data_IF_247048764745
#
_entry.id   IF_247048764745
#
_cell.length_a   1.000
_cell.length_b   1.000
_cell.length_c   1.000
_cell.angle_alpha   90.00
_cell.angle_beta   90.00
_cell.angle_gamma   90.00
#
_symmetry.space_group_name_H-M   'P 1'
#
loop_
_entity.id
_entity.type
_entity.pdbx_description
1 polymer ?
#
# COMPACT_ATOMS: atom_id res chain seq x y z
N UNK A 1 12.88 7.63 -22.32
CA UNK A 1 12.27 6.54 -21.81
C UNK A 1 12.01 5.97 -20.00
N UNK A 2 13.07 6.56 -19.05
CA UNK A 2 12.77 6.54 -17.80
C UNK A 2 11.20 6.81 -17.79
N UNK A 3 11.18 8.13 -17.96
CA UNK A 3 9.83 8.96 -17.69
C UNK A 3 8.39 7.75 -17.66
N UNK A 4 8.16 7.30 -18.70
CA UNK A 4 7.06 6.03 -18.92
C UNK A 4 7.54 5.01 -18.11
N UNK A 5 8.46 4.58 -17.75
CA UNK A 5 8.54 3.53 -17.00
C UNK A 5 8.36 3.91 -15.29
N UNK A 6 8.73 5.13 -15.24
CA UNK A 6 8.34 5.35 -13.85
C UNK A 6 6.77 5.65 -13.65
N UNK A 7 6.26 6.51 -14.77
CA UNK A 7 4.54 6.38 -14.83
C UNK A 7 4.10 4.90 -14.48
N UNK A 8 4.83 3.91 -15.23
CA UNK A 8 3.87 2.62 -15.53
C UNK A 8 3.91 1.83 -14.13
N UNK A 9 5.28 2.22 -13.72
CA UNK A 9 5.90 1.65 -11.90
C UNK A 9 4.67 2.13 -11.08
N UNK A 10 4.07 3.31 -10.71
CA UNK A 10 3.39 4.20 -10.09
C UNK A 10 1.82 3.46 -10.40
N UNK A 11 1.76 3.55 -11.34
CA UNK A 11 0.13 2.81 -11.85
C UNK A 11 0.08 1.58 -11.58
N UNK A 12 0.72 0.90 -11.69
CA UNK A 12 0.95 -0.42 -11.32
C UNK A 12 0.77 -0.74 -9.73
N UNK A 13 1.30 0.11 -8.99
CA UNK A 13 1.34 -0.03 -7.64
C UNK A 13 0.22 0.81 -7.26
N UNK A 14 -0.53 1.82 -7.95
CA UNK A 14 -1.87 2.53 -7.30
C UNK A 14 -2.93 1.46 -7.54
N UNK A 15 -3.05 0.95 -8.95
CA UNK A 15 -4.18 -0.43 -9.37
C UNK A 15 -3.98 -1.29 -8.38
N UNK A 16 -2.54 -2.12 -8.44
CA UNK A 16 -2.32 -3.42 -7.30
C UNK A 16 -2.88 -3.13 -5.90
N UNK A 17 -2.29 -1.97 -5.22
CA UNK A 17 -2.60 -1.67 -3.88
C UNK A 17 -4.45 -1.76 -3.61
N UNK A 18 -5.35 -0.41 -4.39
CA UNK A 18 -6.69 -0.26 -4.45
C UNK A 18 -7.41 -1.59 -4.79
N UNK A 19 -6.83 -2.10 -5.77
CA UNK A 19 -7.30 -3.75 -6.03
C UNK A 19 -7.59 -4.46 -4.98
N UNK A 20 -6.11 -4.62 -4.06
CA UNK A 20 -6.06 -5.24 -2.82
C UNK A 20 -7.25 -4.93 -1.83
N UNK A 21 -7.62 -3.62 -1.70
CA UNK A 21 -8.43 -3.36 -0.60
C UNK A 21 -9.54 -3.37 -0.97
N UNK A 22 -10.14 -3.40 -2.69
CA UNK A 22 -11.03 -3.97 -2.93
C UNK A 22 -11.60 -5.37 -2.58
N UNK A 23 -10.76 -5.99 -2.50
CA UNK A 23 -10.60 -7.21 -2.66
C UNK A 23 -10.83 -7.66 -1.33
N UNK A 24 -10.23 -7.10 -0.21
CA UNK A 24 -10.39 -7.03 0.71
C UNK A 24 -11.89 -6.80 2.02
N UNK A 25 -12.52 -5.84 1.22
CA UNK A 25 -13.46 -5.17 2.07
C UNK A 25 -14.68 -5.98 1.07
N UNK A 26 -14.60 -6.21 0.03
CA UNK A 26 -15.89 -7.26 -0.74
C UNK A 26 -15.79 -9.20 -0.06
N UNK A 27 -14.74 -9.46 0.39
CA UNK A 27 -14.76 -10.59 0.03
C UNK A 27 -13.27 -11.56 1.51
N UNK A 28 -12.50 -10.51 2.07
CA UNK A 28 -11.69 -11.65 2.74
C UNK A 28 -11.79 -10.16 4.57
N UNK A 29 -12.75 -9.28 4.38
CA UNK A 29 -12.81 -8.47 5.67
C UNK A 29 -13.16 -9.10 6.83
N UNK A 30 -14.06 -10.91 6.47
CA UNK A 30 -14.45 -11.87 7.82
C UNK A 30 -13.71 -12.53 7.67
N UNK A 31 -12.51 -12.51 7.27
CA UNK A 31 -11.72 -13.99 7.21
C UNK A 31 -10.73 -13.77 7.49
N UNK A 32 -10.01 -12.18 7.54
CA UNK A 32 -8.79 -11.52 7.83
C UNK A 32 -8.92 -10.78 8.44
N UNK A 33 -8.30 -9.96 9.67
CA UNK A 33 -7.74 -9.10 10.44
C UNK A 33 -7.87 -8.22 9.96
N UNK A 34 -7.99 -6.75 10.32
CA UNK A 34 -7.88 -5.08 9.08
C UNK A 34 -6.48 -4.91 9.36
N UNK A 35 -5.84 -5.27 10.52
CA UNK A 35 -4.83 -4.72 11.27
C UNK A 35 -3.48 -5.88 10.32
N UNK A 36 -3.76 -6.88 10.37
CA UNK A 36 -3.07 -7.99 9.51
C UNK A 36 -2.81 -7.90 8.35
N UNK A 37 -4.44 -7.29 7.50
CA UNK A 37 -4.06 -7.14 5.85
C UNK A 37 -3.72 -5.89 6.10
N UNK A 38 -3.41 -4.68 6.30
CA UNK A 38 -3.47 -3.20 6.49
C UNK A 38 -1.70 -3.67 6.91
N UNK A 39 -0.78 -4.00 7.43
CA UNK A 39 0.14 -3.71 8.24
C UNK A 39 1.56 -4.61 7.53
N UNK A 40 0.39 -5.97 6.90
CA UNK A 40 1.78 -7.01 6.86
C UNK A 40 1.30 -7.59 5.37
N UNK A 41 -0.12 -7.95 4.61
CA UNK A 41 -0.62 -8.40 3.63
C UNK A 41 -0.46 -6.99 2.31
N UNK A 42 -0.70 -5.42 2.88
CA UNK A 42 -0.44 -4.27 1.94
C UNK A 42 1.09 -4.11 1.92
N UNK A 43 2.05 -4.07 2.20
CA UNK A 43 3.20 -3.82 2.61
C UNK A 43 3.93 -4.94 1.90
N UNK A 44 3.59 -6.03 2.29
CA UNK A 44 4.79 -6.89 1.15
C UNK A 44 3.74 -7.39 -0.09
N UNK A 45 2.82 -7.32 -0.66
CA UNK A 45 2.22 -7.52 -1.54
C UNK A 45 3.15 -6.10 -2.58
N UNK A 46 2.83 -5.08 -1.97
CA UNK A 46 3.81 -4.15 -2.62
C UNK A 46 5.33 -3.75 -2.97
N UNK A 47 5.99 -4.56 -1.57
CA UNK A 47 7.12 -4.73 -1.78
C UNK A 47 7.40 -6.26 -3.05
N UNK A 48 6.91 -7.29 -3.02
CA UNK A 48 7.02 -8.04 -3.72
C UNK A 48 6.88 -7.87 -5.36
N UNK A 49 6.05 -6.94 -5.81
CA UNK A 49 5.62 -6.01 -6.96
C UNK A 49 6.71 -5.61 -7.06
N UNK A 50 7.52 -4.39 -6.69
CA UNK A 50 8.20 -3.73 -6.75
C UNK A 50 9.88 -4.48 -6.79
N UNK A 51 10.25 -5.19 -6.19
CA UNK A 51 11.01 -6.23 -6.36
C UNK A 51 11.14 -6.98 -7.92
N UNK A 52 9.63 -7.37 -8.31
CA UNK A 52 9.60 -7.66 -9.85
C UNK A 52 9.78 -6.84 -10.70
N UNK A 53 9.20 -5.66 -10.36
CA UNK A 53 9.19 -4.41 -11.48
C UNK A 53 10.76 -4.11 -11.35
N UNK A 54 11.59 -4.21 -10.70
CA UNK A 54 13.04 -3.39 -10.89
C UNK A 54 13.47 -4.21 -11.76
N UNK A 55 13.42 -5.70 -11.94
CA UNK A 55 14.03 -6.49 -12.60
C UNK A 55 13.75 -6.49 -14.08
N UNK A 56 12.24 -5.61 -14.41
CA UNK A 56 11.95 -5.32 -15.42
C UNK A 56 12.48 -3.63 -15.82
N UNK A 57 12.35 -2.83 -15.30
CA UNK A 57 12.34 -1.34 -15.37
C UNK A 57 13.73 -0.58 -14.93
N UNK A 58 14.49 -1.21 -13.96
CA UNK A 58 15.52 -0.79 -13.93
C UNK A 58 15.90 0.67 -13.78
N UNK A 59 14.63 1.41 -12.98
CA UNK A 59 14.38 3.14 -12.21
C UNK A 59 15.44 2.66 -11.15
N UNK A 60 15.69 4.12 -10.77
CA UNK A 60 16.26 4.46 -9.24
C UNK A 60 15.89 3.53 -8.04
N UNK A 61 16.74 3.04 -7.11
CA UNK A 61 15.64 2.54 -5.97
C UNK A 61 15.12 3.82 -5.23
N UNK A 62 15.59 4.90 -5.04
CA UNK A 62 14.37 5.95 -4.76
C UNK A 62 13.11 6.32 -5.94
N UNK A 63 12.94 5.81 -6.68
CA UNK A 63 11.80 6.05 -7.98
C UNK A 63 10.89 4.87 -7.28
N UNK A 64 11.69 3.71 -7.44
CA UNK A 64 10.45 2.74 -6.62
C UNK A 64 9.72 3.04 -5.11
N UNK A 65 10.70 3.30 -4.55
CA UNK A 65 10.33 3.59 -3.25
C UNK A 65 9.34 4.93 -3.44
N UNK A 66 9.31 5.61 -3.95
CA UNK A 66 7.90 6.73 -4.50
C UNK A 66 7.42 6.38 -5.27
N UNK A 67 7.00 5.41 -5.88
CA UNK A 67 6.31 4.29 -6.26
C UNK A 67 5.48 3.74 -5.72
N UNK A 68 6.40 3.12 -4.55
CA UNK A 68 5.52 2.54 -3.23
C UNK A 68 5.04 3.19 -2.30
N UNK A 69 5.13 4.62 -2.33
CA UNK A 69 4.54 5.28 -1.41
C UNK A 69 2.44 5.88 -1.92
N UNK A 70 3.19 6.12 -3.19
CA UNK A 70 1.73 6.37 -3.79
C UNK A 70 1.17 5.58 -3.97
N UNK A 71 1.42 3.77 -4.32
CA UNK A 71 0.37 3.22 -4.24
C UNK A 71 -0.33 3.01 -2.58
N UNK A 72 0.43 3.26 -1.62
CA UNK A 72 0.03 2.93 -0.48
C UNK A 72 -1.13 3.84 0.01
N UNK A 73 -0.59 5.68 -0.49
CA UNK A 73 -1.73 6.88 -0.33
C UNK A 73 -2.69 6.44 -1.73
N UNK A 74 -2.87 5.56 -2.20
CA UNK A 74 -4.15 5.46 -2.60
C UNK A 74 -4.69 4.43 -2.13
N UNK A 75 -3.82 3.06 -1.85
CA UNK A 75 -4.88 2.37 -0.69
C UNK A 75 -6.05 2.59 0.33
N UNK A 76 -5.04 3.88 0.88
CA UNK A 76 -5.48 4.69 1.88
C UNK A 76 -6.82 5.37 1.31
N UNK A 77 -6.48 6.22 0.65
CA UNK A 77 -8.19 6.35 -0.06
C UNK A 77 -9.34 5.36 -0.47
N UNK A 78 -8.87 4.33 -1.03
CA UNK A 78 -9.19 3.17 -1.60
C UNK A 78 -10.43 2.94 0.13
N UNK A 79 -9.48 2.74 0.99
CA UNK A 79 -9.65 2.22 2.73
C UNK A 79 -11.05 3.37 2.75
N UNK A 80 -10.73 4.42 2.64
CA UNK A 80 -11.49 5.78 3.22
C UNK A 80 -13.05 5.38 2.51
N UNK A 81 -13.19 5.30 1.10
CA UNK A 81 -14.07 5.40 0.07
C UNK A 81 -14.91 4.15 0.35
N UNK A 82 -14.19 3.13 0.48
CA UNK A 82 -14.69 1.73 0.87
C UNK A 82 -15.92 1.28 1.87
N UNK A 83 -14.81 2.24 3.11
CA UNK A 83 -15.81 2.15 4.54
C UNK A 83 -16.95 3.09 4.62
N UNK A 84 -16.58 4.29 3.61
CA UNK A 84 -17.87 5.51 3.54
C UNK A 84 -18.67 4.98 3.12
N UNK A 85 -18.82 3.86 1.63
CA UNK A 85 -20.10 2.94 1.15
C UNK A 85 -20.32 2.37 1.96
N UNK A 86 -19.94 1.65 2.66
CA UNK A 86 -20.70 1.03 3.79
C UNK A 86 -21.62 1.43 4.79
N UNK A 87 -20.93 2.69 4.99
CA UNK A 87 -21.34 3.42 6.53
C UNK A 87 -22.61 4.19 5.82
N UNK A 88 -23.05 4.08 4.32
CA UNK A 88 -24.55 5.14 3.86
C UNK A 88 -25.43 3.99 4.65
N UNK A 89 -25.49 2.99 4.86
CA UNK A 89 -26.33 2.41 5.61
C UNK A 89 -26.60 2.12 7.07
N UNK A 90 -26.05 2.94 7.54
CA UNK A 90 -25.91 3.19 9.23
C UNK A 90 -27.33 4.10 9.03
N UNK A 91 -28.36 3.61 10.13
CA UNK A 91 -29.00 4.54 10.69
C UNK A 91 -28.96 6.01 10.97
N UNK A 92 -29.85 7.02 10.94
CA UNK A 92 -29.22 8.37 11.06
C UNK A 92 -29.19 8.47 12.71
N UNK A 93 -28.15 9.08 13.17
CA UNK A 93 -27.45 9.73 14.73
C UNK A 93 -26.46 9.19 15.02
N UNK A 94 -25.53 8.52 14.38
CA UNK A 94 -23.91 7.77 14.80
C UNK A 94 -23.34 8.63 13.85
N UNK A 95 -22.04 9.39 14.84
CA UNK A 95 -21.03 9.96 14.01
C UNK A 95 -19.99 9.50 14.13
N UNK A 96 -19.39 8.09 13.83
CA UNK A 96 -18.51 7.88 14.00
C UNK A 96 -17.18 8.41 13.06
N UNK A 97 -17.34 9.28 12.33
CA UNK A 97 -16.40 9.75 11.17
C UNK A 97 -15.18 10.38 11.87
N UNK A 98 -14.67 11.22 12.77
CA UNK A 98 -13.94 11.59 13.50
C UNK A 98 -12.73 10.82 14.04
N UNK A 99 -13.09 9.55 14.81
CA UNK A 99 -12.46 8.13 14.97
C UNK A 99 -11.90 7.85 14.16
N UNK A 100 -12.66 7.52 13.01
CA UNK A 100 -12.02 6.63 12.09
C UNK A 100 -11.21 7.49 11.44
N UNK A 101 -11.29 8.80 11.00
CA UNK A 101 -10.26 9.17 10.17
C UNK A 101 -8.99 9.47 10.61
N UNK A 102 -8.92 9.48 11.80
CA UNK A 102 -7.49 9.92 13.18
C UNK A 102 -6.58 7.92 12.84
N UNK A 103 -8.08 7.18 13.25
CA UNK A 103 -7.47 5.78 13.08
C UNK A 103 -6.32 5.42 11.71
N UNK A 104 -7.80 5.97 10.46
CA UNK A 104 -6.76 5.79 8.89
C UNK A 104 -5.79 6.72 8.78
N UNK A 105 -5.04 7.85 9.47
CA UNK A 105 -4.26 8.67 9.58
C UNK A 105 -3.25 7.76 10.29
N UNK A 106 -3.39 7.46 11.36
CA UNK A 106 -2.36 6.53 11.79
C UNK A 106 -1.77 5.22 11.56
N UNK A 107 -3.01 4.37 10.94
CA UNK A 107 -2.60 3.20 10.14
C UNK A 107 -1.70 3.57 8.84
N UNK A 108 -2.04 4.87 8.01
CA UNK A 108 -1.26 4.89 7.00
C UNK A 108 0.26 5.32 7.51
N UNK A 109 0.40 6.14 8.80
CA UNK A 109 1.94 6.28 9.15
C UNK A 109 2.41 5.39 9.56
N UNK A 110 1.86 3.79 10.24
CA UNK A 110 2.74 2.71 10.51
C UNK A 110 3.07 2.05 9.19
N UNK A 111 2.20 1.96 8.09
CA UNK A 111 2.06 1.41 6.83
C UNK A 111 3.58 2.14 6.75
N UNK A 112 4.16 3.30 6.74
CA UNK A 112 5.22 3.78 6.19
C UNK A 112 6.10 3.50 6.64
N UNK A 113 6.22 3.40 7.61
CA UNK A 113 7.36 2.77 8.78
C UNK A 113 7.40 1.31 7.97
N UNK A 114 7.18 0.73 7.98
CA UNK A 114 7.00 -0.69 7.85
C UNK A 114 7.74 -1.05 6.40
N UNK A 115 7.08 -0.41 5.68
CA UNK A 115 7.16 0.07 4.01
C UNK A 115 9.15 0.53 3.54
N UNK A 116 9.29 1.57 4.62
CA UNK A 116 11.14 2.20 4.90
C UNK A 116 11.50 1.10 5.17
N UNK A 117 11.14 0.38 6.62
CA UNK A 117 11.77 -0.62 7.11
C UNK A 117 12.13 -1.93 5.88
N UNK A 118 11.23 -2.95 5.19
CA UNK A 118 11.33 -3.72 4.34
C UNK A 118 11.80 -3.20 2.89
N UNK A 119 11.97 -1.91 2.67
CA UNK A 119 12.97 -1.69 1.37
C UNK A 119 14.30 -1.43 1.89
N UNK A 120 14.50 -0.95 3.48
CA UNK A 120 15.83 -0.87 3.66
C UNK A 120 16.23 -2.21 4.01
N UNK A 121 15.77 -3.02 3.48
CA UNK A 121 16.09 -5.05 4.01
C UNK A 121 16.31 -5.61 2.78
N UNK A 122 15.57 -4.95 1.95
CA UNK A 122 15.83 -5.17 0.40
C UNK A 122 16.92 -4.69 -0.49
N UNK A 123 16.95 -3.29 0.36
CA UNK A 123 18.41 -2.25 -0.65
C UNK A 123 19.53 -2.90 0.21
N UNK A 124 19.48 -3.07 1.35
CA UNK A 124 20.56 -4.17 2.30
C UNK A 124 21.12 -5.23 1.55
N UNK A 125 20.21 -6.13 1.36
CA UNK A 125 20.26 -7.37 0.89
C UNK A 125 20.36 -7.67 -0.42
N UNK A 126 20.19 -6.65 -0.96
CA UNK A 126 20.99 -6.38 -2.26
C UNK A 126 22.48 -5.27 -2.73
N UNK A 127 22.76 -4.93 -1.73
CA UNK A 127 24.44 -4.47 -2.09
C UNK A 127 24.82 -5.36 -1.08
N UNK A 128 24.63 -6.46 -0.34
CA UNK A 128 25.66 -7.08 0.11
C UNK A 128 25.22 -8.20 -0.75
N UNK A 129 24.46 -8.71 -1.51
CA UNK A 129 24.75 -9.62 -2.77
C UNK A 129 25.91 -8.77 -4.15
N UNK A 130 25.40 -7.57 -3.84
CA UNK A 130 26.62 -6.86 -5.36
C UNK A 130 27.59 -6.28 -4.82
N UNK A 131 28.09 -6.86 -3.63
CA UNK A 131 29.50 -6.23 -3.07
C UNK A 131 30.28 -7.78 -2.91
N UNK A 132 29.92 -9.30 -3.02
CA UNK A 132 30.57 -10.22 -3.29
C UNK A 132 30.82 -9.97 -5.08
#
# INVERSE_FOLDING_TARGET
>A
MKRKSILAVALLNIVIAALFQIVYWSTLYVKIDAFVFQFIVIPLVIMIINIALELKFKIGFYQYLLCEFLGVFFSVITMVVMSLIKHVELPPGEKILHADVLLIILISIVQIFILLFLNLLVYGGYRFYTKK
#
